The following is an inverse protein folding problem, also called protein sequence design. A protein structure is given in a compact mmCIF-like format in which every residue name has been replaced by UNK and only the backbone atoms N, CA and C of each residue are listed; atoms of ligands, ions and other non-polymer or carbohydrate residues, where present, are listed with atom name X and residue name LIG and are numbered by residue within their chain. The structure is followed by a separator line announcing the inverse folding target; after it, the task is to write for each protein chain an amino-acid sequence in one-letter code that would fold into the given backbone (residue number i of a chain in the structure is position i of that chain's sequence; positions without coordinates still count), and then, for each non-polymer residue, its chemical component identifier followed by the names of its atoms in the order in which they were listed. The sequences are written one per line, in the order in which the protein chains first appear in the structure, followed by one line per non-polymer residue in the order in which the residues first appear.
data_IF_804407581319
#
_entry.id   IF_804407581319
#
_cell.length_a   1.000
_cell.length_b   1.000
_cell.length_c   1.000
_cell.angle_alpha   90.00
_cell.angle_beta   90.00
_cell.angle_gamma   90.00
#
_symmetry.space_group_name_H-M   'P 1'
#
loop_
_entity.id
_entity.type
_entity.pdbx_description
1 polymer ?
#
# COMPACT_ATOMS: atom_id res chain seq x y z
N UNK A 1 -3.90 -16.47 -3.58
CA UNK A 1 -3.12 -15.60 -3.21
C UNK A 1 -3.14 -14.24 -4.47
N UNK A 2 -3.05 -12.79 -3.81
CA UNK A 2 -2.94 -11.87 -4.58
C UNK A 2 -1.60 -11.95 -4.49
N UNK A 3 -1.13 -11.13 -5.96
CA UNK A 3 0.07 -10.54 -5.80
C UNK A 3 0.14 -8.86 -6.08
N UNK A 4 -1.25 -8.66 -6.22
CA UNK A 4 -1.13 -6.73 -6.63
C UNK A 4 -2.30 -6.07 -5.70
N UNK A 5 -1.72 -5.21 -4.60
CA UNK A 5 -2.49 -4.37 -4.11
C UNK A 5 -3.84 -4.14 -4.20
N UNK A 6 -4.01 -3.26 -5.31
CA UNK A 6 -5.03 -2.63 -5.95
C UNK A 6 -5.89 -3.95 -6.00
N UNK A 7 -5.76 -5.03 -6.66
CA UNK A 7 -6.74 -6.35 -6.85
C UNK A 7 -7.04 -7.12 -6.04
N UNK A 8 -6.38 -6.39 -4.54
CA UNK A 8 -6.65 -7.61 -3.44
C UNK A 8 -7.50 -7.78 -3.26
N UNK A 9 -8.93 -7.09 -2.61
CA UNK A 9 -10.33 -6.84 -2.76
C UNK A 9 -10.95 -7.55 -3.59
N UNK A 10 -10.98 -7.05 -4.88
CA UNK A 10 -11.86 -8.10 -5.83
C UNK A 10 -11.41 -9.11 -6.02
N UNK A 11 -10.36 -9.26 -5.89
CA UNK A 11 -9.84 -11.14 -5.91
C UNK A 11 -10.60 -11.74 -4.70
N UNK A 12 -10.51 -11.31 -3.07
CA UNK A 12 -11.18 -11.74 -2.04
C UNK A 12 -12.52 -12.17 -1.97
N UNK A 13 -13.06 -11.54 -2.91
CA UNK A 13 -14.36 -11.60 -3.49
C UNK A 13 -14.68 -12.60 -4.09
N UNK A 14 -13.85 -12.83 -5.10
CA UNK A 14 -13.64 -13.77 -6.21
C UNK A 14 -13.45 -15.60 -5.59
N UNK A 15 -12.97 -15.50 -4.02
CA UNK A 15 -12.48 -16.56 -3.36
C UNK A 15 -10.86 -16.77 -3.14
N UNK A 16 -10.07 -15.78 -3.25
CA UNK A 16 -9.00 -15.60 -3.05
C UNK A 16 -8.34 -15.98 -0.99
N UNK A 17 -7.44 -16.55 -1.12
CA UNK A 17 -7.12 -16.85 0.69
C UNK A 17 -6.32 -15.60 1.13
N UNK A 18 -5.69 -14.84 0.34
CA UNK A 18 -4.42 -13.43 1.29
C UNK A 18 -3.81 -12.91 0.00
N UNK A 19 -2.89 -12.66 0.70
CA UNK A 19 -1.98 -11.83 -0.49
C UNK A 19 -0.61 -11.48 0.13
N UNK A 20 0.34 -11.08 -0.78
CA UNK A 20 1.36 -10.76 -0.31
C UNK A 20 1.63 -9.27 -1.08
N UNK A 21 1.75 -8.02 0.17
CA UNK A 21 1.49 -6.89 0.01
C UNK A 21 2.47 -6.57 0.39
N UNK A 22 2.83 -5.02 -0.58
CA UNK A 22 4.27 -4.28 -0.48
C UNK A 22 3.68 -2.76 0.28
N UNK A 23 2.28 -2.61 0.03
CA UNK A 23 1.27 -1.52 1.09
C UNK A 23 1.93 -2.03 2.60
N UNK A 24 1.20 -3.56 3.16
CA UNK A 24 1.10 -3.97 4.24
C UNK A 24 2.61 -3.45 4.92
N UNK A 25 4.06 -3.56 4.19
CA UNK A 25 5.00 -2.71 4.65
C UNK A 25 5.21 -1.40 5.69
N UNK A 26 3.61 -0.61 5.00
CA UNK A 26 3.74 0.82 5.82
C UNK A 26 2.77 1.02 6.45
N UNK A 27 1.70 0.65 6.14
CA UNK A 27 0.16 -0.15 6.84
C UNK A 27 0.03 -1.64 7.01
N UNK A 28 0.31 -1.93 7.75
CA UNK A 28 0.08 -3.34 8.12
C UNK A 28 -1.47 -3.72 8.49
N UNK A 29 -1.63 -2.90 9.67
CA UNK A 29 -2.94 -3.09 10.20
C UNK A 29 -4.40 -2.64 9.43
N UNK A 30 -4.11 -1.80 8.78
CA UNK A 30 -4.75 -1.30 7.66
C UNK A 30 -5.39 -2.50 6.61
N UNK A 31 -4.19 -3.27 5.81
CA UNK A 31 -4.36 -3.70 5.01
C UNK A 31 -4.52 -5.22 5.85
N UNK A 32 -3.78 -5.90 7.18
CA UNK A 32 -4.37 -6.95 7.19
C UNK A 32 -6.10 -6.83 7.42
N UNK A 33 -6.62 -5.82 8.32
CA UNK A 33 -7.89 -5.64 8.73
C UNK A 33 -8.98 -5.67 7.43
N UNK A 34 -8.14 -5.26 6.26
CA UNK A 34 -9.14 -5.30 5.03
C UNK A 34 -9.36 -6.42 4.24
N UNK A 35 -8.22 -7.47 4.15
CA UNK A 35 -7.98 -8.67 4.27
C UNK A 35 -8.81 -9.43 5.15
N UNK A 36 -8.95 -9.64 6.20
CA UNK A 36 -9.38 -10.13 7.64
C UNK A 36 -10.84 -9.74 7.16
N UNK A 37 -11.63 -9.02 7.16
CA UNK A 37 -13.12 -8.32 6.62
C UNK A 37 -13.36 -8.92 5.09
N UNK A 38 -12.58 -8.60 4.38
CA UNK A 38 -13.19 -9.49 2.65
C UNK A 38 -12.95 -11.02 2.98
N UNK A 39 -12.36 -11.44 3.58
CA UNK A 39 -12.25 -12.88 3.99
C UNK A 39 -13.64 -13.63 4.46
N UNK A 40 -14.10 -12.71 5.82
CA UNK A 40 -15.58 -12.66 6.54
C UNK A 40 -16.20 -12.39 4.99
N UNK A 41 -16.65 -11.95 4.26
CA UNK A 41 -17.77 -11.51 3.29
C UNK A 41 -18.65 -9.92 3.85
N UNK A 42 -17.50 -9.57 4.80
CA UNK A 42 -17.91 -7.84 5.43
C UNK A 42 -17.30 -7.22 4.42
N UNK A 43 -17.78 -6.71 3.00
CA UNK A 43 -17.18 -6.36 1.82
C UNK A 43 -17.43 -4.90 2.31
N UNK A 44 -18.38 -4.32 2.72
CA UNK A 44 -19.07 -3.08 2.74
C UNK A 44 -18.05 -2.45 3.69
N UNK A 45 -17.49 -2.72 4.78
CA UNK A 45 -16.55 -2.59 5.66
C UNK A 45 -15.39 -2.49 4.98
N UNK A 46 -14.62 -3.78 4.42
CA UNK A 46 -13.35 -3.76 3.48
C UNK A 46 -13.09 -2.86 2.22
N UNK A 47 -14.08 -2.59 1.61
CA UNK A 47 -14.28 -1.31 0.92
C UNK A 47 -13.92 0.30 1.58
N UNK A 48 -14.22 0.34 2.25
CA UNK A 48 -14.15 1.14 3.67
C UNK A 48 -12.44 1.83 3.32
N UNK A 49 -11.68 0.82 3.92
CA UNK A 49 -10.59 0.28 4.19
C UNK A 49 -9.72 0.54 2.78
N UNK A 50 -10.05 -0.44 1.66
CA UNK A 50 -9.63 0.08 0.06
C UNK A 50 -10.00 0.94 -0.28
N UNK A 51 -10.25 1.90 -0.61
CA UNK A 51 -10.77 3.10 -0.76
C UNK A 51 -9.67 4.70 -0.21
N UNK A 52 -9.57 3.99 0.91
CA UNK A 52 -8.78 5.00 1.65
C UNK A 52 -7.38 4.57 1.55
N UNK A 53 -6.81 3.25 1.22
CA UNK A 53 -5.71 3.19 1.21
C UNK A 53 -5.15 3.39 -0.79
N UNK A 54 -6.30 3.27 -1.84
CA UNK A 54 -6.09 3.67 -3.24
C UNK A 54 -5.59 4.42 -3.95
N UNK A 55 -5.14 5.68 -3.39
CA UNK A 55 -4.64 6.70 -3.76
C UNK A 55 -3.25 6.68 -3.49
N UNK A 56 -2.76 6.46 -2.32
CA UNK A 56 -1.58 6.37 -1.46
C UNK A 56 -1.43 4.85 -2.46
N UNK A 57 -1.83 3.85 -2.71
CA UNK A 57 -1.05 2.64 -3.22
C UNK A 57 -0.91 2.97 -4.27
N UNK A 58 -1.49 3.33 -5.06
CA UNK A 58 -1.22 4.21 -6.82
C UNK A 58 -0.02 5.04 -6.96
N UNK A 59 0.18 6.18 -6.02
CA UNK A 59 1.27 6.54 -5.58
C UNK A 59 3.18 6.02 -5.13
N UNK A 60 2.52 5.32 -4.30
CA UNK A 60 3.45 4.05 -4.28
C UNK A 60 4.37 3.50 -5.39
N UNK A 61 3.39 2.86 -6.03
CA UNK A 61 3.42 2.39 -7.25
C UNK A 61 4.35 3.22 -8.51
N UNK A 62 3.95 4.80 -8.50
CA UNK A 62 3.66 5.71 -9.79
C UNK A 62 5.65 5.57 -10.27
N UNK A 63 6.30 5.52 -9.32
CA UNK A 63 8.18 5.29 -9.76
C UNK A 63 8.66 4.05 -10.03
N UNK A 64 7.82 2.85 -9.55
CA UNK A 64 8.31 1.32 -9.28
C UNK A 64 8.59 1.34 -7.62
N UNK A 65 8.48 -0.16 -7.62
CA UNK A 65 8.82 -1.26 -6.22
C UNK A 65 10.44 -1.78 -6.30
N UNK A 66 10.76 -1.21 -5.13
CA UNK A 66 10.49 -0.84 -3.60
C UNK A 66 10.65 0.96 -3.59
N UNK A 67 11.13 1.61 -4.85
CA UNK A 67 11.70 2.90 -4.26
C UNK A 67 10.33 3.55 -3.90
N UNK A 68 9.28 3.26 -4.34
CA UNK A 68 7.75 4.29 -3.61
C UNK A 68 7.49 3.73 -2.18
N UNK A 69 7.68 2.55 -1.55
CA UNK A 69 7.12 1.83 -0.44
C UNK A 69 8.82 2.20 0.70
N UNK A 70 9.94 2.38 -0.03
CA UNK A 70 10.70 2.50 0.67
C UNK A 70 10.95 4.27 1.06
N UNK A 71 10.35 5.27 -0.01
CA UNK A 71 10.11 7.01 0.43
C UNK A 71 8.67 6.26 1.52
N UNK A 72 7.85 5.74 1.48
CA UNK A 72 6.71 5.94 2.65
C UNK A 72 7.72 5.62 4.08
N UNK A 73 8.40 4.63 4.05
CA UNK A 73 9.11 3.91 5.28
C UNK A 73 9.53 5.35 5.70
N UNK A 74 10.42 6.01 5.08
CA UNK A 74 11.15 7.16 5.34
C UNK A 74 10.23 8.32 6.17
N UNK A 75 9.59 8.32 5.47
CA UNK A 75 8.41 9.19 5.81
C UNK A 75 7.80 8.75 7.33
N UNK A 76 7.45 7.45 7.75
CA UNK A 76 7.42 7.10 8.97
C UNK A 76 8.30 6.94 9.54
N UNK A 77 9.67 7.33 9.48
CA UNK A 77 11.01 6.92 10.57
C UNK A 77 10.88 5.75 10.52
N UNK A 78 10.72 4.76 10.12
CA UNK A 78 10.83 3.40 10.16
C UNK A 78 12.34 3.02 9.31
N UNK A 79 12.86 3.46 8.37
CA UNK A 79 14.18 3.00 7.89
C UNK A 79 14.80 4.31 7.29
N UNK A 80 15.99 4.46 6.89
CA UNK A 80 17.11 4.96 6.01
C UNK A 80 16.75 4.76 5.10
N UNK A 81 16.23 5.24 3.87
CA UNK A 81 15.98 5.42 2.57
C UNK A 81 16.93 5.34 1.30
N UNK A 82 17.52 3.88 1.93
CA UNK A 82 19.07 3.43 0.17
C UNK A 82 18.28 2.23 -0.56
N UNK A 83 18.74 2.58 -1.39
CA UNK A 83 18.63 1.82 -2.62
C UNK A 83 20.02 1.20 -3.17
N UNK A 84 19.96 -0.13 -4.02
CA UNK A 84 20.85 -0.47 -4.53
C UNK A 84 20.87 -0.10 -6.07
N UNK A 85 21.69 0.08 -6.76
CA UNK A 85 21.52 0.87 -8.16
C UNK A 85 21.57 -0.50 -8.71
N UNK A 86 20.64 -0.27 -10.24
CA UNK A 86 19.99 0.96 -10.76
C UNK A 86 18.96 1.49 -10.30
N UNK A 87 18.24 0.79 -9.05
CA UNK A 87 17.71 1.89 -8.28
C UNK A 87 17.74 3.06 -8.02
N UNK A 88 16.91 4.14 -8.37
CA UNK A 88 16.73 5.60 -7.43
C UNK A 88 15.78 5.87 -6.84
N UNK A 89 16.18 7.02 -5.88
CA UNK A 89 14.56 7.48 -4.86
C UNK A 89 13.65 8.24 -5.77
N UNK A 90 12.42 7.93 -5.63
CA UNK A 90 11.51 8.36 -6.07
C UNK A 90 11.53 10.00 -6.45
N UNK A 91 10.85 10.63 -7.52
CA UNK A 91 10.74 12.04 -8.14
C UNK A 91 10.45 12.64 -6.34
N UNK A 92 10.84 13.88 -6.41
CA UNK A 92 10.01 14.64 -5.49
C UNK A 92 8.85 15.15 -5.26
N UNK A 93 8.23 15.33 -6.12
CA UNK A 93 7.19 15.70 -6.56
C UNK A 93 5.73 14.51 -6.43
N UNK A 94 6.66 12.98 -6.53
CA UNK A 94 5.66 11.92 -5.70
C UNK A 94 6.00 12.12 -4.39
N UNK A 95 7.51 12.67 -3.77
CA UNK A 95 7.95 11.90 -2.56
C UNK A 95 6.87 13.18 -1.91
N UNK A 96 6.48 14.06 -2.47
CA UNK A 96 5.82 15.04 -1.39
C UNK A 96 4.33 15.33 -1.76
N UNK A 97 3.48 14.17 -2.51
CA UNK A 97 2.05 13.61 -2.74
C UNK A 97 1.81 12.71 -1.96
N UNK A 98 2.80 11.68 -1.97
CA UNK A 98 3.32 10.44 -1.04
C UNK A 98 3.01 10.81 0.64
N UNK A 99 3.95 12.16 0.91
CA UNK A 99 3.68 12.72 2.17
C UNK A 99 1.97 12.79 3.02
N UNK A 100 1.53 13.81 1.50
CA UNK A 100 0.46 14.29 2.11
C UNK A 100 -0.46 13.07 2.07
N UNK A 101 -0.77 12.16 0.90
CA UNK A 101 -1.84 11.11 1.31
C UNK A 101 -1.35 10.27 2.95
N UNK A 102 -0.47 9.91 3.08
CA UNK A 102 0.16 9.82 4.12
C UNK A 102 -0.59 10.17 5.19
N UNK A 103 -0.14 11.53 5.78
CA UNK A 103 -1.09 12.72 6.15
C UNK A 103 -2.29 12.61 6.40
N UNK A 104 -3.36 12.03 5.22
CA UNK A 104 -4.65 11.86 5.05
C UNK A 104 -5.06 10.45 5.73
N UNK A 105 -3.98 9.49 5.92
CA UNK A 105 -4.48 7.94 6.30
C UNK A 105 -4.42 8.08 7.77
N UNK A 106 -3.46 9.24 8.16
CA UNK A 106 -3.35 9.06 9.65
C UNK A 106 -4.27 10.37 10.46
#
# INVERSE_FOLDING_TARGET
ISGDDLLTLPLLGMGADGVISVVANAYPKLFSEMVSLGLKAEMKKAREIHYKLTDFTRCVFADGNPSGIKAALEIKEIIVNNLRLPLVKIEKSHYNQLSALMSEIE
#
